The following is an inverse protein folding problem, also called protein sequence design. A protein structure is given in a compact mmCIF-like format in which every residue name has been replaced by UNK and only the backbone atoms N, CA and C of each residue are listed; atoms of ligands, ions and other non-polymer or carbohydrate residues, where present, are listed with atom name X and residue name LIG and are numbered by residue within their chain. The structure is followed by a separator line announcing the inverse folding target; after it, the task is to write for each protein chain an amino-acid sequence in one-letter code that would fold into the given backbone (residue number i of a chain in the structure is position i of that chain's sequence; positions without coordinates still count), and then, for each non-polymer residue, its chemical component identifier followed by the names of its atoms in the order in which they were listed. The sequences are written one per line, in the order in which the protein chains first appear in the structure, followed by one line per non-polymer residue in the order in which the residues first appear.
data_IF_419902084313
#
_entry.id   IF_419902084313
#
_cell.length_a   1.000
_cell.length_b   1.000
_cell.length_c   1.000
_cell.angle_alpha   90.00
_cell.angle_beta   90.00
_cell.angle_gamma   90.00
#
_symmetry.space_group_name_H-M   'P 1'
#
loop_
_entity.id
_entity.type
_entity.pdbx_description
1 polymer ?
#
# COMPACT_ATOMS: atom_id res chain seq x y z
N UNK A 1 -7.37 7.16 -10.89
CA UNK A 1 -5.95 8.19 -10.97
C UNK A 1 -5.21 6.81 -12.09
N UNK A 2 -4.58 5.62 -11.14
CA UNK A 2 -4.07 5.00 -11.47
C UNK A 2 -4.74 4.22 -13.06
N UNK A 3 -5.66 3.49 -13.35
CA UNK A 3 -6.13 3.57 -14.69
C UNK A 3 -5.81 4.46 -15.93
N UNK A 4 -5.89 5.60 -15.63
CA UNK A 4 -5.24 6.81 -16.11
C UNK A 4 -3.83 6.49 -16.64
N UNK A 5 -3.18 6.55 -15.49
CA UNK A 5 -1.97 6.57 -15.63
C UNK A 5 -1.36 5.31 -16.25
N UNK A 6 -1.54 4.15 -16.23
CA UNK A 6 -1.21 2.38 -16.67
C UNK A 6 -1.74 2.58 -18.20
N UNK A 7 -2.73 3.56 -18.92
CA UNK A 7 -3.04 4.02 -20.33
C UNK A 7 -2.15 5.03 -20.82
N UNK A 8 -1.68 5.65 -20.17
CA UNK A 8 -0.77 6.98 -20.37
C UNK A 8 0.23 6.98 -21.37
N UNK A 9 0.69 8.23 -21.67
CA UNK A 9 1.96 8.32 -22.29
C UNK A 9 3.29 7.92 -21.62
N UNK A 10 2.78 7.51 -20.16
CA UNK A 10 3.84 7.29 -19.37
C UNK A 10 4.74 6.59 -19.34
N UNK A 11 3.88 5.11 -19.75
CA UNK A 11 4.17 3.44 -20.31
C UNK A 11 4.88 3.88 -21.05
N UNK A 12 5.61 4.61 -22.18
CA UNK A 12 6.61 4.93 -23.23
C UNK A 12 7.83 4.84 -22.71
N UNK A 13 7.71 4.81 -21.05
CA UNK A 13 9.57 5.32 -20.68
C UNK A 13 9.61 3.97 -19.93
N UNK A 14 10.28 2.95 -19.93
CA UNK A 14 10.69 1.66 -19.40
C UNK A 14 11.09 1.89 -18.12
N UNK A 15 11.45 2.64 -17.74
CA UNK A 15 11.81 3.10 -16.00
C UNK A 15 10.46 3.28 -14.96
N UNK A 16 8.83 3.74 -15.82
CA UNK A 16 7.85 4.13 -15.21
C UNK A 16 7.09 2.80 -15.83
N UNK A 17 7.38 2.17 -16.84
CA UNK A 17 6.28 0.87 -16.88
C UNK A 17 6.75 -0.20 -16.53
N UNK A 18 8.08 -0.16 -15.88
CA UNK A 18 8.54 -1.98 -15.32
C UNK A 18 7.65 -2.55 -14.18
N UNK A 19 7.19 -1.53 -13.27
CA UNK A 19 6.50 -1.74 -12.57
C UNK A 19 4.72 -2.68 -12.78
N UNK A 20 4.55 -2.59 -14.02
CA UNK A 20 3.32 -2.64 -14.64
C UNK A 20 3.28 -4.14 -15.40
N UNK A 21 2.28 -5.24 -15.38
CA UNK A 21 2.38 -6.26 -16.31
C UNK A 21 0.90 -5.77 -17.55
N UNK A 22 1.41 -5.83 -18.78
CA UNK A 22 0.06 -4.97 -19.47
C UNK A 22 -0.45 -6.07 -19.72
N UNK A 23 -0.84 -7.48 -19.14
CA UNK A 23 -1.84 -8.49 -18.80
C UNK A 23 -3.07 -7.81 -17.85
N UNK A 24 -1.95 -7.52 -16.15
CA UNK A 24 -2.91 -7.10 -15.55
C UNK A 24 -4.29 -5.91 -16.02
N UNK A 25 -3.27 -4.70 -16.73
CA UNK A 25 -4.00 -3.65 -17.16
C UNK A 25 -4.72 -3.87 -18.08
N UNK A 26 -4.95 -4.58 -18.58
CA UNK A 26 -5.61 -5.71 -19.64
C UNK A 26 -6.84 -6.01 -18.61
N UNK A 27 -6.77 -6.59 -17.80
CA UNK A 27 -7.63 -7.38 -17.14
C UNK A 27 -8.42 -6.40 -16.47
N UNK A 28 -8.07 -5.47 -15.78
CA UNK A 28 -8.79 -4.42 -15.11
C UNK A 28 -9.43 -3.59 -15.98
N UNK A 29 -9.31 -3.55 -17.23
CA UNK A 29 -10.29 -3.04 -18.21
C UNK A 29 -11.13 -3.48 -18.35
N UNK A 30 -11.11 -5.03 -19.02
CA UNK A 30 -12.19 -6.32 -18.97
C UNK A 30 -13.13 -5.92 -18.14
N UNK A 31 -12.39 -6.25 -16.80
CA UNK A 31 -13.15 -6.65 -15.49
C UNK A 31 -14.15 -5.09 -15.16
N UNK A 32 -13.75 -3.87 -15.82
CA UNK A 32 -14.28 -2.58 -15.75
C UNK A 32 -15.38 -2.93 -16.79
N UNK A 33 -15.52 -3.31 -18.04
CA UNK A 33 -16.42 -3.26 -19.33
C UNK A 33 -17.46 -4.58 -18.49
N UNK A 34 -16.96 -5.59 -17.55
CA UNK A 34 -17.97 -6.16 -16.79
C UNK A 34 -18.76 -6.02 -15.87
N UNK A 35 -18.31 -4.54 -15.49
CA UNK A 35 -19.26 -4.23 -14.20
C UNK A 35 -18.78 -4.82 -12.40
N UNK A 36 -17.48 -5.07 -12.84
CA UNK A 36 -16.70 -5.76 -11.53
C UNK A 36 -15.70 -5.05 -11.14
N UNK A 37 -15.67 -3.74 -11.45
CA UNK A 37 -14.37 -2.92 -10.70
C UNK A 37 -15.34 -1.48 -10.30
N UNK A 38 -15.03 -0.87 -9.13
CA UNK A 38 -15.60 0.44 -8.60
C UNK A 38 -14.28 1.05 -8.10
N UNK A 39 -14.35 2.28 -9.30
CA UNK A 39 -13.50 3.17 -9.17
C UNK A 39 -13.77 4.08 -8.40
N UNK A 40 -12.71 4.64 -7.23
CA UNK A 40 -12.69 5.80 -6.50
C UNK A 40 -11.52 6.63 -6.38
N UNK A 41 -12.25 7.88 -6.46
CA UNK A 41 -11.35 8.83 -6.07
C UNK A 41 -11.68 10.06 -5.27
N UNK A 42 -10.54 9.70 -4.32
CA UNK A 42 -10.96 9.96 -2.63
C UNK A 42 -11.15 8.77 -1.73
N UNK A 43 -10.48 9.27 -0.37
CA UNK A 43 -10.77 8.21 0.59
C UNK A 43 -12.44 7.72 0.82
N UNK A 44 -12.13 6.40 0.94
CA UNK A 44 -13.44 5.77 0.92
C UNK A 44 -13.72 4.76 1.96
N UNK A 45 -14.80 3.96 2.89
CA UNK A 45 -14.84 3.07 3.53
C UNK A 45 -16.10 1.49 2.62
N UNK A 46 -14.50 0.86 2.56
CA UNK A 46 -15.31 -0.40 1.80
C UNK A 46 -16.67 -1.05 2.32
N UNK A 47 -15.84 -1.34 3.72
CA UNK A 47 -16.70 -2.25 4.86
C UNK A 47 -16.23 -1.39 6.14
N UNK A 48 -17.42 -2.02 7.19
CA UNK A 48 -17.09 -1.31 8.59
C UNK A 48 -16.19 -1.65 8.98
N UNK A 49 -15.12 -0.50 9.08
CA UNK A 49 -13.93 -1.17 9.52
C UNK A 49 -12.77 -1.02 8.69
N UNK A 50 -12.86 -0.79 7.54
CA UNK A 50 -11.86 -0.67 6.19
C UNK A 50 -11.97 0.63 5.25
N UNK A 51 -10.98 1.22 5.52
CA UNK A 51 -10.80 2.17 4.87
C UNK A 51 -9.30 2.54 3.73
N UNK A 52 -9.81 2.85 2.59
CA UNK A 52 -8.95 3.82 1.83
C UNK A 52 -8.73 4.59 1.20
N UNK A 53 -7.23 5.02 1.15
CA UNK A 53 -6.91 6.70 1.08
C UNK A 53 -5.95 6.70 -0.12
N UNK A 54 -6.19 7.39 -0.96
CA UNK A 54 -5.65 7.63 -1.88
C UNK A 54 -4.32 9.23 -1.19
N UNK A 55 -3.13 8.45 -2.05
CA UNK A 55 -1.88 9.36 -1.83
C UNK A 55 -1.15 9.92 -2.61
N UNK A 56 -0.95 8.82 -3.77
CA UNK A 56 0.09 9.16 -4.29
C UNK A 56 1.48 8.92 -4.64
N UNK A 57 2.44 9.49 -5.06
CA UNK A 57 3.96 9.30 -4.85
C UNK A 57 4.82 7.99 -5.91
N UNK A 58 4.60 6.99 -5.48
CA UNK A 58 5.08 5.67 -5.90
C UNK A 58 4.69 5.81 -7.17
N UNK A 59 3.08 5.73 -7.18
CA UNK A 59 2.46 5.92 -8.44
C UNK A 59 1.10 7.03 -7.99
N UNK A 60 0.93 7.57 -9.49
CA UNK A 60 -0.39 8.63 -8.87
C UNK A 60 -1.23 8.08 -8.36
N UNK A 61 -2.10 6.66 -8.59
CA UNK A 61 -3.30 6.48 -7.90
C UNK A 61 -2.58 5.28 -6.44
N UNK A 62 -1.33 6.00 -6.13
CA UNK A 62 -1.32 5.36 -5.42
C UNK A 62 -2.29 5.52 -4.07
N UNK A 63 -2.30 4.15 -3.09
CA UNK A 63 -3.26 3.92 -1.78
C UNK A 63 -2.93 3.03 -0.73
N UNK A 64 -3.20 3.48 0.15
CA UNK A 64 -3.28 2.88 1.63
C UNK A 64 -4.53 2.06 2.45
N UNK A 65 -4.53 0.92 2.57
CA UNK A 65 -5.94 0.45 3.33
C UNK A 65 -5.29 0.43 4.93
N UNK A 66 -6.63 1.02 5.35
CA UNK A 66 -6.63 1.04 6.69
C UNK A 66 -8.10 0.17 7.93
N UNK A 67 -7.32 -0.67 8.39
CA UNK A 67 -8.19 -1.60 9.26
C UNK A 67 -8.61 -1.79 10.33
N UNK A 68 -9.64 -1.94 11.15
CA UNK A 68 -9.71 -1.38 12.14
C UNK A 68 -10.08 -2.99 13.03
N UNK A 69 -9.10 -3.03 14.05
CA UNK A 69 -8.49 -4.58 14.63
C UNK A 69 -8.07 -4.58 15.66
N UNK A 70 -7.96 -5.70 16.43
CA UNK A 70 -7.97 -5.72 17.95
C UNK A 70 -7.30 -4.85 18.80
N UNK A 71 -6.05 -4.18 17.86
CA UNK A 71 -5.34 -3.36 19.06
C UNK A 71 -5.41 -2.05 17.97
N UNK A 72 -6.83 -1.87 17.71
CA UNK A 72 -6.68 -0.53 16.66
C UNK A 72 -6.71 -0.45 15.45
N UNK A 73 -6.42 0.60 14.79
CA UNK A 73 -6.51 0.95 13.22
C UNK A 73 -4.83 0.46 13.09
N UNK A 74 -5.08 -0.26 11.80
CA UNK A 74 -3.67 -0.67 11.12
C UNK A 74 -4.04 -0.02 10.01
N UNK A 75 -2.58 0.42 9.51
CA UNK A 75 -2.37 0.65 8.19
C UNK A 75 -1.60 -0.47 7.44
N UNK A 76 -2.26 -0.35 6.43
CA UNK A 76 -1.79 -1.56 5.40
C UNK A 76 -0.42 -0.56 4.54
N UNK A 77 0.27 -0.34 4.16
CA UNK A 77 1.26 0.67 3.79
C UNK A 77 0.86 0.65 2.20
N UNK A 78 1.30 -0.55 1.99
CA UNK A 78 1.38 -1.44 -0.01
C UNK A 78 3.36 -0.46 0.09
N UNK A 79 2.98 0.11 -1.38
CA UNK A 79 4.03 0.67 -2.11
C UNK A 79 4.07 2.09 -1.64
N UNK A 80 3.16 2.42 -0.72
CA UNK A 80 3.68 4.22 0.26
C UNK A 80 5.05 3.81 0.81
N UNK A 81 5.42 2.69 1.38
CA UNK A 81 6.78 2.67 1.90
C UNK A 81 6.60 1.07 1.97
N UNK A 82 7.79 0.99 0.98
CA UNK A 82 8.46 -0.60 1.05
C UNK A 82 9.00 -1.13 2.36
N UNK A 83 10.10 -0.32 3.49
CA UNK A 83 10.57 -0.57 4.13
C UNK A 83 10.34 0.33 5.59
N UNK A 84 10.28 -0.16 6.85
CA UNK A 84 10.20 0.50 7.80
C UNK A 84 11.07 1.57 7.69
N UNK A 85 12.06 1.30 7.34
CA UNK A 85 12.96 2.54 7.03
C UNK A 85 13.02 3.88 6.40
N UNK A 86 12.24 3.49 5.30
CA UNK A 86 11.80 4.31 4.50
C UNK A 86 10.96 5.39 4.58
N UNK A 87 10.01 5.08 5.94
CA UNK A 87 9.17 6.21 6.43
C UNK A 87 9.60 6.41 7.59
N UNK A 88 10.29 5.85 8.16
CA UNK A 88 11.07 6.33 10.12
C UNK A 88 12.15 7.06 9.04
N UNK A 89 12.76 7.44 8.26
CA UNK A 89 13.89 8.15 8.40
C UNK A 89 13.71 9.19 7.46
N UNK A 90 12.97 9.16 6.46
CA UNK A 90 12.25 10.02 4.71
C UNK A 90 13.05 9.20 3.90
N UNK A 91 13.33 8.22 3.92
CA UNK A 91 14.20 8.33 2.86
C UNK A 91 13.70 7.55 2.15
N UNK A 92 12.93 7.86 1.12
CA UNK A 92 12.39 7.15 0.02
C UNK A 92 13.06 6.07 -1.49
N UNK A 93 12.35 4.97 -1.42
CA UNK A 93 12.82 4.08 -2.36
C UNK A 93 13.13 4.74 -3.96
N UNK A 94 13.59 4.15 -4.89
CA UNK A 94 13.97 4.55 -6.21
C UNK A 94 12.95 4.88 -7.07
N UNK A 95 11.65 3.81 -7.37
CA UNK A 95 10.75 3.53 -8.19
C UNK A 95 9.78 4.17 -7.83
N UNK A 96 9.77 5.92 -7.48
CA UNK A 96 9.14 7.37 -7.81
C UNK A 96 8.64 7.80 -8.67
N UNK A 97 7.14 8.29 -8.90
CA UNK A 97 6.57 8.68 -9.97
C UNK A 97 6.92 10.19 -9.62
N UNK A 98 6.45 10.58 -8.03
CA UNK A 98 6.97 11.74 -7.72
C UNK A 98 7.12 12.09 -6.45
N UNK A 99 8.42 12.27 -6.16
CA UNK A 99 9.16 12.45 -4.77
C UNK A 99 8.67 12.85 -3.58
N UNK A 100 8.08 14.03 -4.08
CA UNK A 100 7.86 15.29 -2.66
C UNK A 100 6.27 14.79 -2.25
N UNK A 101 5.41 13.69 -3.09
CA UNK A 101 4.10 13.19 -3.05
C UNK A 101 4.32 11.84 -1.91
N UNK A 102 5.58 11.17 -2.37
CA UNK A 102 5.59 9.91 -1.30
C UNK A 102 6.11 10.29 0.18
N UNK A 103 7.23 11.43 0.21
CA UNK A 103 7.09 12.02 1.38
C UNK A 103 6.21 12.63 2.04
N UNK A 104 5.35 13.47 1.48
CA UNK A 104 3.80 13.93 2.13
C UNK A 104 3.27 12.17 2.00
N UNK A 105 3.46 11.57 1.53
CA UNK A 105 2.16 10.37 2.06
C UNK A 105 2.92 9.67 3.05
N UNK A 106 4.47 9.68 3.44
CA UNK A 106 4.52 9.23 5.01
C UNK A 106 4.20 9.87 5.98
N UNK A 107 4.07 10.93 6.37
CA UNK A 107 2.81 11.81 7.10
C UNK A 107 1.88 11.63 6.81
N UNK A 108 1.36 11.58 5.61
CA UNK A 108 -0.16 10.91 6.14
C UNK A 108 -0.18 9.59 6.98
N UNK A 109 0.58 8.31 6.57
CA UNK A 109 0.54 7.40 7.14
C UNK A 109 0.87 7.43 8.69
N UNK A 110 1.73 8.45 9.15
CA UNK A 110 1.56 8.57 10.50
C UNK A 110 0.11 9.28 11.05
N UNK A 111 -0.29 10.17 10.10
CA UNK A 111 -1.84 11.08 10.50
C UNK A 111 -2.77 9.96 10.67
N UNK A 112 -2.41 8.91 10.54
CA UNK A 112 -3.42 7.68 10.02
C UNK A 112 -3.21 6.82 11.07
N UNK A 113 -2.25 6.42 11.66
CA UNK A 113 -1.80 5.36 12.52
C UNK A 113 -2.15 5.98 13.88
N UNK A 114 -2.41 5.05 15.37
CA UNK A 114 -1.73 5.30 16.55
C UNK A 114 -0.65 5.67 16.50
N UNK A 115 0.28 4.61 15.90
CA UNK A 115 1.91 5.15 16.44
C UNK A 115 2.69 4.35 15.27
N UNK A 116 3.97 4.41 15.03
CA UNK A 116 4.64 3.95 13.80
C UNK A 116 4.25 2.28 13.95
N UNK A 117 4.01 1.95 15.09
CA UNK A 117 3.83 -0.16 15.44
C UNK A 117 2.71 -0.35 14.96
N UNK A 118 1.89 0.84 14.29
CA UNK A 118 0.34 0.32 13.84
C UNK A 118 0.39 0.11 12.81
N UNK A 119 1.84 0.76 11.45
CA UNK A 119 2.01 0.82 10.05
C UNK A 119 2.58 0.04 9.59
N UNK A 120 2.41 -0.71 8.44
CA UNK A 120 3.11 -1.96 7.69
C UNK A 120 3.24 -1.76 6.51
N UNK A 121 4.43 -1.91 6.72
CA UNK A 121 5.61 -1.22 5.22
C UNK A 121 4.89 -2.75 4.10
N UNK A 122 5.09 -2.56 2.76
CA UNK A 122 4.46 -3.72 1.74
C UNK A 122 5.83 -4.76 1.44
N UNK A 123 6.83 -4.23 1.71
CA UNK A 123 7.95 -5.21 1.13
C UNK A 123 8.92 -5.46 2.45
N UNK A 124 8.97 -4.92 3.45
CA UNK A 124 9.90 -5.39 4.11
C UNK A 124 9.79 -7.14 5.03
N UNK A 125 10.89 -7.83 5.41
CA UNK A 125 11.08 -9.35 5.77
C UNK A 125 11.19 -9.00 6.53
N UNK A 126 10.77 -7.92 8.15
CA UNK A 126 10.79 -7.90 9.27
C UNK A 126 9.28 -7.85 9.45
N UNK A 127 8.50 -7.84 8.84
CA UNK A 127 6.74 -7.77 9.05
C UNK A 127 7.02 -9.07 9.45
N UNK A 128 7.58 -9.94 8.80
CA UNK A 128 7.71 -11.79 9.30
C UNK A 128 8.12 -11.54 10.63
N UNK A 129 9.04 -11.40 11.17
CA UNK A 129 9.99 -11.49 12.40
C UNK A 129 8.71 -10.89 13.43
N UNK A 130 8.34 -9.69 12.93
CA UNK A 130 7.77 -8.94 14.25
C UNK A 130 6.67 -9.49 14.38
N UNK A 131 5.47 -9.88 14.03
CA UNK A 131 4.61 -10.42 14.18
C UNK A 131 4.17 -12.24 14.40
N UNK A 132 3.19 -12.11 14.83
CA UNK A 132 3.57 -13.84 15.59
C UNK A 132 2.48 -14.30 14.46
N UNK A 133 2.69 -15.68 13.45
CA UNK A 133 1.94 -16.72 12.96
C UNK A 133 0.62 -16.89 13.61
N UNK A 134 -0.70 -17.40 12.90
CA UNK A 134 -1.54 -17.47 13.67
C UNK A 134 -1.96 -18.96 14.02
N UNK A 135 -0.84 -19.75 13.61
CA UNK A 135 -0.58 -21.00 13.89
C UNK A 135 0.74 -21.32 13.82
N UNK A 136 1.73 -22.48 14.90
CA UNK A 136 3.13 -22.39 14.81
C UNK A 136 3.24 -23.10 13.07
N UNK A 137 2.37 -24.27 12.63
CA UNK A 137 2.69 -24.73 11.16
C UNK A 137 2.81 -23.50 9.98
N UNK A 138 2.60 -22.48 10.39
CA UNK A 138 2.51 -21.59 9.52
C UNK A 138 3.60 -20.08 9.73
N UNK A 139 4.37 -20.56 10.53
CA UNK A 139 5.48 -19.58 10.99
C UNK A 139 6.29 -19.16 9.69
N UNK A 140 6.85 -18.20 9.22
CA UNK A 140 7.29 -17.78 8.04
C UNK A 140 6.49 -18.06 6.57
N UNK A 141 5.37 -18.06 7.10
CA UNK A 141 4.75 -18.11 5.58
C UNK A 141 3.60 -16.98 6.18
N UNK A 142 3.07 -16.69 7.14
CA UNK A 142 1.70 -15.98 7.58
C UNK A 142 1.69 -15.65 9.08
N UNK A 143 2.06 -13.92 9.17
CA UNK A 143 1.83 -13.20 9.94
C UNK A 143 0.47 -12.32 10.53
N UNK A 144 -0.42 -12.38 11.92
CA UNK A 144 -1.09 -11.62 12.66
C UNK A 144 -0.96 -10.26 12.67
N UNK A 145 -1.25 -9.62 11.61
CA UNK A 145 -1.08 -7.61 12.21
C UNK A 145 -2.09 -7.34 13.07
N UNK A 146 -3.27 -8.62 13.75
CA UNK A 146 -4.32 -7.85 14.83
C UNK A 146 -3.34 -7.62 15.74
N UNK A 147 -2.18 -8.64 15.89
CA UNK A 147 -1.51 -8.51 17.11
C UNK A 147 -0.21 -7.55 17.21
N UNK A 148 0.40 -7.43 18.67
CA UNK A 148 1.36 -6.28 18.65
C UNK A 148 2.47 -6.93 18.20
N UNK A 149 3.11 -6.18 17.87
CA UNK A 149 4.40 -6.52 17.05
C UNK A 149 5.88 -6.77 18.25
N UNK A 150 6.48 -8.23 18.02
CA UNK A 150 7.47 -8.28 18.88
C UNK A 150 8.68 -7.16 18.16
N UNK A 151 9.29 -6.63 19.13
CA UNK A 151 10.52 -5.39 19.49
C UNK A 151 11.89 -6.46 18.61
#
# INVERSE_FOLDING_TARGET
MELHYTTGRHMRHPFLARSFEVEDVVGIVRLNFARRVKLYNGPVELAPGITLHPVGGHTPGMQFVRVHTKRGWVVLASDVSHYYENMETGRPFTAAFHVGEMLDAYDTLRAHAPSLQHIVPGHDTLVMRRYPPPKPELEGIVVRLDAMPRD
#
